data_IF_097821215887
#
_entry.id   IF_097821215887
#
_cell.length_a   1.000
_cell.length_b   1.000
_cell.length_c   1.000
_cell.angle_alpha   90.00
_cell.angle_beta   90.00
_cell.angle_gamma   90.00
#
_symmetry.space_group_name_H-M   'P 1'
#
loop_
_entity.id
_entity.type
_entity.pdbx_description
1 polymer ?
#
# COMPACT_ATOMS: atom_id res chain seq x y z
N UNK A 1 29.95 -8.67 1.70
CA UNK A 1 29.80 -8.94 3.36
C UNK A 1 28.01 -8.85 3.95
N UNK A 2 28.24 -9.51 4.65
CA UNK A 2 26.89 -10.14 5.42
C UNK A 2 26.52 -9.09 6.64
N UNK A 3 25.26 -8.18 6.85
CA UNK A 3 25.61 -7.40 7.75
C UNK A 3 25.22 -8.24 8.97
N UNK A 4 26.03 -8.09 10.12
CA UNK A 4 25.42 -8.71 11.43
C UNK A 4 23.79 -8.49 11.83
N UNK A 5 23.11 -9.37 12.42
CA UNK A 5 21.30 -9.50 12.69
C UNK A 5 21.24 -8.37 13.40
N UNK A 6 22.08 -8.11 14.63
CA UNK A 6 22.24 -6.57 14.82
C UNK A 6 22.25 -5.23 14.13
N UNK A 7 22.70 -5.13 13.59
CA UNK A 7 22.56 -3.91 12.41
C UNK A 7 21.12 -4.15 11.62
N UNK A 8 21.07 -4.82 11.11
CA UNK A 8 19.70 -4.86 10.45
C UNK A 8 18.76 -4.74 10.96
N UNK A 9 18.61 -5.19 12.38
CA UNK A 9 17.32 -5.06 13.09
C UNK A 9 17.82 -3.15 13.16
N UNK A 10 18.28 -3.07 13.67
CA UNK A 10 18.82 -1.01 13.52
C UNK A 10 18.34 -0.63 12.71
N UNK A 11 18.76 -0.96 11.88
CA UNK A 11 18.19 -0.49 9.95
C UNK A 11 16.84 -0.47 10.09
N UNK A 12 16.04 -1.46 10.44
CA UNK A 12 14.81 -1.93 10.32
C UNK A 12 13.77 -0.84 11.26
N UNK A 13 14.24 -0.70 12.61
CA UNK A 13 13.56 0.05 13.91
C UNK A 13 13.86 1.11 13.28
N UNK A 14 15.31 1.89 12.89
CA UNK A 14 15.03 3.25 12.45
C UNK A 14 14.33 3.63 10.94
N UNK A 15 14.01 2.80 9.98
CA UNK A 15 13.07 3.04 8.93
C UNK A 15 11.74 2.93 9.74
N UNK A 16 11.45 2.11 10.49
CA UNK A 16 10.23 2.16 11.15
C UNK A 16 9.73 3.24 12.23
N UNK A 17 10.88 4.16 12.29
CA UNK A 17 10.35 4.99 13.27
C UNK A 17 10.80 6.56 12.22
N UNK A 18 10.97 6.39 11.21
CA UNK A 18 11.15 7.28 10.09
C UNK A 18 9.66 7.55 9.58
N UNK A 19 9.11 6.35 9.38
CA UNK A 19 7.77 6.46 8.69
C UNK A 19 6.88 6.64 9.71
N UNK A 20 7.18 6.39 11.01
CA UNK A 20 5.94 6.70 12.17
C UNK A 20 5.61 7.93 12.58
N UNK A 21 6.78 8.80 11.79
CA UNK A 21 6.47 10.16 11.96
C UNK A 21 5.85 10.88 10.55
N UNK A 22 6.03 10.26 9.86
CA UNK A 22 5.04 10.59 8.33
C UNK A 22 3.42 10.63 9.02
N UNK A 23 3.37 9.25 9.50
CA UNK A 23 1.49 8.92 9.75
C UNK A 23 1.30 9.59 11.25
N UNK A 24 2.61 9.71 12.21
CA UNK A 24 1.56 10.33 13.54
C UNK A 24 0.45 11.46 13.63
N UNK A 25 0.50 12.53 12.65
CA UNK A 25 -0.53 13.19 12.48
C UNK A 25 -1.95 12.66 11.99
N UNK A 26 -2.00 11.50 11.48
CA UNK A 26 -3.04 10.36 10.62
C UNK A 26 -3.43 9.83 11.60
N UNK A 27 -2.42 8.67 12.46
CA UNK A 27 -3.18 7.48 13.37
C UNK A 27 -2.69 7.86 14.55
N UNK A 28 -3.97 7.50 15.67
CA UNK A 28 -3.85 7.72 16.85
C UNK A 28 -4.02 6.16 17.75
N UNK A 29 -3.94 5.73 18.99
CA UNK A 29 -3.76 5.12 19.30
C UNK A 29 -5.03 4.13 19.68
N UNK A 30 -5.01 3.03 18.99
CA UNK A 30 -6.76 2.24 19.12
C UNK A 30 -7.09 1.97 18.05
N UNK A 31 -6.73 2.79 16.38
CA UNK A 31 -7.51 2.89 15.55
C UNK A 31 -7.17 1.38 14.49
N UNK A 32 -7.94 1.05 13.75
CA UNK A 32 -7.62 -0.12 12.99
C UNK A 32 -6.80 0.11 11.67
N UNK A 33 -5.60 -0.80 11.10
CA UNK A 33 -5.24 -0.05 10.21
C UNK A 33 -5.07 -1.35 8.74
N UNK A 34 -5.17 -1.25 7.98
CA UNK A 34 -5.15 -2.49 6.78
C UNK A 34 -3.79 -1.93 6.04
N UNK A 35 -2.77 -2.82 6.56
CA UNK A 35 -1.12 -2.84 5.90
C UNK A 35 -1.42 -3.24 4.31
N UNK A 36 -1.94 -3.20 3.55
CA UNK A 36 -1.88 -4.18 2.06
C UNK A 36 -0.38 -4.10 1.37
N UNK A 37 0.45 -5.41 1.00
CA UNK A 37 1.40 -5.04 0.59
C UNK A 37 2.32 -5.08 1.44
N UNK A 38 2.37 -5.42 2.61
CA UNK A 38 2.84 -5.39 4.03
C UNK A 38 4.72 -5.80 3.81
N UNK A 39 5.18 -6.50 2.70
CA UNK A 39 6.18 -6.92 2.38
C UNK A 39 7.14 -7.30 3.77
N UNK A 40 7.92 -6.70 4.33
CA UNK A 40 8.79 -7.07 5.73
C UNK A 40 8.31 -6.70 6.58
N UNK A 41 7.30 -5.91 6.56
CA UNK A 41 6.59 -4.96 7.80
C UNK A 41 7.09 -3.75 8.48
N UNK A 42 7.47 -3.19 7.86
CA UNK A 42 7.97 -1.79 7.82
C UNK A 42 6.92 -0.39 8.45
N UNK A 43 6.14 -0.59 7.64
CA UNK A 43 4.85 -0.12 7.68
C UNK A 43 4.11 -0.26 9.04
N UNK A 44 3.90 -2.15 9.37
CA UNK A 44 3.10 -2.52 10.35
C UNK A 44 4.01 -2.67 11.30
N UNK A 45 5.18 -2.02 11.53
CA UNK A 45 6.03 -1.27 12.91
C UNK A 45 5.85 0.02 13.24
N UNK A 46 5.78 0.57 11.83
CA UNK A 46 5.19 2.23 12.44
C UNK A 46 4.14 2.02 12.64
N UNK A 47 3.17 1.49 12.12
CA UNK A 47 1.52 1.89 13.02
C UNK A 47 1.25 1.30 14.35
N UNK A 48 1.94 -0.05 14.86
CA UNK A 48 2.13 -0.70 16.17
C UNK A 48 2.75 0.86 17.02
N UNK A 49 3.71 0.98 16.22
CA UNK A 49 4.62 2.17 17.29
C UNK A 49 3.47 3.10 17.23
N UNK A 50 2.71 3.72 16.69
CA UNK A 50 1.74 4.42 16.74
C UNK A 50 0.38 4.18 17.29
N UNK A 51 0.23 3.08 18.09
CA UNK A 51 -0.62 2.46 18.81
C UNK A 51 -1.59 1.78 18.04
N UNK A 52 -1.80 1.27 16.73
CA UNK A 52 -3.01 1.10 15.91
C UNK A 52 -2.75 -0.55 16.30
N UNK A 53 -3.76 -0.75 15.97
CA UNK A 53 -4.24 -2.65 15.58
C UNK A 53 -4.22 -2.81 13.78
N UNK A 54 -3.54 -3.81 13.55
CA UNK A 54 -3.21 -3.43 11.90
C UNK A 54 -3.58 -4.97 11.54
N UNK A 55 -4.00 -4.74 10.33
CA UNK A 55 -4.03 -6.46 9.51
C UNK A 55 -3.54 -5.81 8.58
N UNK A 56 -1.96 -6.87 8.76
CA UNK A 56 -1.48 -7.00 7.38
C UNK A 56 -1.27 -8.00 6.26
N UNK A 57 -1.00 -7.82 5.27
CA UNK A 57 -1.55 -8.56 4.05
C UNK A 57 -0.53 -8.69 3.12
N UNK A 58 0.28 -9.87 2.87
CA UNK A 58 1.26 -10.14 2.53
C UNK A 58 1.53 -11.47 1.51
N UNK A 59 1.04 -11.17 0.06
CA UNK A 59 0.98 -12.68 -0.90
C UNK A 59 2.57 -13.37 -0.93
N UNK A 60 3.87 -12.39 -0.92
CA UNK A 60 5.03 -13.44 -1.12
C UNK A 60 5.42 -14.03 0.15
N UNK A 61 5.52 -15.24 -0.07
CA UNK A 61 5.87 -16.26 1.12
C UNK A 61 7.24 -15.57 1.88
N UNK A 62 7.99 -15.60 1.17
CA UNK A 62 9.50 -15.46 1.92
C UNK A 62 9.23 -14.05 3.00
N UNK A 63 8.85 -12.99 2.21
CA UNK A 63 8.20 -11.77 2.74
C UNK A 63 7.34 -12.00 4.43
N UNK A 64 6.32 -13.10 3.84
CA UNK A 64 5.49 -13.36 5.08
C UNK A 64 6.02 -13.85 5.70
N UNK A 65 7.30 -14.62 5.44
CA UNK A 65 7.78 -15.52 6.55
C UNK A 65 8.41 -14.70 8.01
N UNK A 66 9.30 -13.19 7.11
CA UNK A 66 9.96 -12.48 8.13
C UNK A 66 8.70 -11.30 8.39
N UNK A 67 7.45 -11.25 7.77
CA UNK A 67 6.54 -10.71 8.78
C UNK A 67 5.81 -11.12 10.00
N UNK A 68 5.38 -12.84 9.88
CA UNK A 68 5.56 -13.33 10.62
C UNK A 68 5.98 -13.72 11.93
N UNK A 69 7.28 -14.17 11.70
CA UNK A 69 8.47 -13.86 12.63
C UNK A 69 8.43 -12.91 13.69
N UNK A 70 8.07 -11.66 13.00
CA UNK A 70 8.40 -10.77 13.84
C UNK A 70 7.11 -10.51 14.84
N UNK A 71 5.65 -11.04 14.18
CA UNK A 71 4.73 -10.62 14.66
C UNK A 71 3.70 -11.44 15.32
N UNK A 72 4.02 -12.43 14.70
CA UNK A 72 2.80 -13.68 15.31
C UNK A 72 2.72 -13.96 16.79
N UNK A 73 3.33 -13.15 17.79
CA UNK A 73 3.11 -12.93 19.09
C UNK A 73 2.27 -11.92 19.59
N UNK A 74 2.28 -10.59 18.57
CA UNK A 74 1.59 -9.59 19.14
C UNK A 74 -0.03 -9.26 18.47
N UNK A 75 -0.90 -9.12 20.21
CA UNK A 75 -1.89 -9.30 19.59
C UNK A 75 -2.40 -8.69 18.98
N UNK A 76 -2.00 -7.14 18.59
CA UNK A 76 -2.15 -6.13 17.74
C UNK A 76 -1.97 -6.04 16.38
N UNK A 77 -1.44 -7.45 15.95
CA UNK A 77 -1.21 -7.67 14.33
C UNK A 77 -2.09 -8.84 14.15
N UNK A 78 -2.94 -8.80 13.18
CA UNK A 78 -3.31 -9.85 12.22
C UNK A 78 -2.74 -10.22 11.09
N UNK A 79 -2.06 -11.06 10.65
CA UNK A 79 -1.15 -11.67 9.31
C UNK A 79 -2.01 -12.46 8.65
N UNK A 80 -1.77 -11.75 7.32
CA UNK A 80 -2.73 -12.82 6.06
C UNK A 80 -1.69 -12.55 5.27
N UNK A 81 -1.63 -14.26 4.92
CA UNK A 81 -0.70 -14.24 3.86
C UNK A 81 -1.21 -14.53 2.31
N UNK A 82 -2.08 -13.46 1.57
CA UNK A 82 -3.04 -13.26 0.57
C UNK A 82 -2.64 -12.23 -0.13
N UNK A 83 -2.59 -11.90 -1.29
CA UNK A 83 -2.97 -10.80 -2.26
C UNK A 83 -4.63 -10.33 -2.40
N UNK A 84 -4.70 -8.58 -2.41
CA UNK A 84 -5.83 -8.18 -2.28
C UNK A 84 -5.99 -8.12 -3.90
N UNK A 85 -7.64 -8.56 -4.39
CA UNK A 85 -7.91 -8.35 -5.64
C UNK A 85 -9.50 -7.65 -5.71
N UNK A 86 -9.76 -7.96 -6.76
CA UNK A 86 -11.41 -7.56 -6.75
C UNK A 86 -11.97 -8.47 -6.62
N UNK A 87 -12.14 -9.94 -6.71
CA UNK A 87 -12.43 -11.53 -6.28
C UNK A 87 -11.43 -12.17 -5.29
N UNK A 88 -12.32 -13.32 -4.51
CA UNK A 88 -11.26 -14.22 -3.89
C UNK A 88 -10.95 -15.58 -5.19
N UNK A 89 -10.01 -15.68 -4.67
CA UNK A 89 -9.69 -16.80 -5.20
C UNK A 89 -8.16 -17.70 -5.40
N UNK A 90 -7.52 -17.62 -6.69
CA UNK A 90 -6.11 -17.38 -6.98
C UNK A 90 -5.34 -16.86 -8.52
N UNK A 91 -4.80 -16.42 -7.53
CA UNK A 91 -3.56 -15.58 -9.23
C UNK A 91 -2.10 -15.96 -9.33
N UNK A 92 -1.77 -15.66 -10.60
CA UNK A 92 -0.56 -15.31 -10.67
C UNK A 92 0.19 -14.37 -9.97
N UNK A 93 1.45 -14.04 -9.80
CA UNK A 93 1.99 -13.03 -9.37
C UNK A 93 3.14 -12.99 -9.47
N UNK A 94 4.35 -12.63 -10.23
CA UNK A 94 5.57 -12.06 -10.80
C UNK A 94 6.33 -11.77 -9.49
N UNK A 95 7.32 -12.59 -8.89
CA UNK A 95 8.15 -12.10 -8.29
C UNK A 95 9.44 -11.93 -8.82
N UNK A 96 9.89 -10.48 -8.27
CA UNK A 96 11.27 -10.02 -8.49
C UNK A 96 12.26 -10.37 -7.56
N UNK A 97 13.70 -10.30 -7.93
CA UNK A 97 14.53 -10.18 -7.14
C UNK A 97 15.01 -9.75 -6.32
N UNK A 98 14.19 -8.21 -6.16
CA UNK A 98 13.83 -6.85 -5.76
C UNK A 98 12.45 -7.30 -5.06
N UNK A 99 12.61 -7.26 -3.48
CA UNK A 99 11.59 -8.30 -2.80
C UNK A 99 10.14 -7.00 -2.70
N UNK A 100 10.98 -5.92 -2.87
CA UNK A 100 9.84 -4.26 -2.87
C UNK A 100 9.08 -4.14 -4.34
N UNK A 101 9.23 -4.62 -5.55
CA UNK A 101 8.69 -4.10 -6.97
C UNK A 101 8.09 -5.97 -7.39
N UNK A 102 7.67 -7.17 -6.42
CA UNK A 102 7.20 -8.29 -6.70
C UNK A 102 5.60 -7.42 -7.25
N UNK A 103 5.03 -8.21 -8.34
CA UNK A 103 3.35 -7.24 -8.60
C UNK A 103 2.76 -8.45 -9.37
N UNK A 104 1.62 -8.16 -9.19
CA UNK A 104 0.52 -9.13 -10.02
C UNK A 104 -0.11 -8.22 -11.57
N UNK A 105 0.89 -7.22 -11.42
CA UNK A 105 0.39 -6.19 -12.78
C UNK A 105 1.77 -6.44 -13.74
N UNK A 106 0.96 -7.40 -14.83
CA UNK A 106 2.09 -7.14 -15.94
C UNK A 106 2.60 -5.86 -16.92
N UNK A 107 1.20 -4.85 -16.64
CA UNK A 107 1.31 -3.85 -17.58
C UNK A 107 2.60 -3.04 -16.79
N UNK A 108 2.13 -2.70 -15.54
CA UNK A 108 2.94 -2.13 -14.63
C UNK A 108 4.52 -2.56 -14.93
N UNK A 109 5.18 -3.69 -14.50
CA UNK A 109 5.95 -4.72 -14.76
C UNK A 109 6.92 -4.15 -16.41
N UNK A 110 5.61 -4.46 -17.05
CA UNK A 110 6.27 -3.85 -18.37
C UNK A 110 6.51 -1.98 -18.94
N UNK A 111 5.81 -1.74 -18.32
CA UNK A 111 6.19 0.24 -18.13
C UNK A 111 7.48 0.57 -17.63
N UNK A 112 7.68 -0.24 -15.93
CA UNK A 112 9.35 -0.28 -15.43
C UNK A 112 10.20 -0.42 -16.12
N UNK A 113 9.84 -1.74 -16.84
CA UNK A 113 11.09 -2.43 -18.03
C UNK A 113 11.31 -1.45 -18.83
N UNK A 114 10.68 -0.51 -19.55
CA UNK A 114 10.64 0.26 -20.55
C UNK A 114 11.13 1.22 -19.70
N UNK A 115 10.99 2.32 -18.79
CA UNK A 115 11.54 3.50 -18.22
C UNK A 115 12.68 3.19 -17.63
N UNK A 116 13.39 1.81 -17.61
CA UNK A 116 14.51 1.53 -16.48
C UNK A 116 14.56 2.55 -15.58
N UNK A 117 13.57 2.47 -14.98
CA UNK A 117 13.16 2.69 -13.60
C UNK A 117 14.14 2.21 -12.44
N UNK A 118 14.34 0.35 -12.92
CA UNK A 118 14.96 -0.57 -11.88
C UNK A 118 15.70 -1.38 -12.22
N UNK A 119 17.26 -0.90 -13.05
CA UNK A 119 17.45 -1.45 -14.23
C UNK A 119 18.29 -2.66 -13.94
N UNK A 120 18.15 -3.14 -12.69
CA UNK A 120 18.86 -4.47 -12.32
C UNK A 120 17.33 -5.38 -11.58
N UNK A 121 16.22 -5.06 -11.76
CA UNK A 121 15.28 -5.99 -11.53
C UNK A 121 14.93 -7.06 -12.85
N UNK A 122 14.69 -8.08 -11.76
CA UNK A 122 14.62 -9.20 -12.82
C UNK A 122 13.23 -9.80 -12.08
N UNK A 123 12.19 -10.19 -12.85
CA UNK A 123 11.06 -10.79 -12.84
C UNK A 123 11.06 -11.76 -13.36
N UNK A 124 11.76 -13.15 -12.26
CA UNK A 124 12.52 -14.28 -13.35
C UNK A 124 11.41 -15.77 -13.06
N UNK A 125 10.71 -15.75 -11.65
CA UNK A 125 9.99 -16.11 -10.90
C UNK A 125 7.96 -15.47 -10.92
N UNK A 126 7.46 -16.66 -11.25
CA UNK A 126 6.23 -16.90 -10.69
C UNK A 126 5.79 -17.59 -9.62
N UNK A 127 4.59 -17.52 -8.82
CA UNK A 127 4.31 -18.14 -7.67
C UNK A 127 2.06 -17.92 -8.17
N UNK A 128 2.02 -18.71 -7.36
CA UNK A 128 0.08 -19.11 -7.15
C UNK A 128 -0.08 -18.34 -5.52
N UNK A 129 -0.68 -16.90 -5.71
CA UNK A 129 -0.90 -16.42 -4.66
C UNK A 129 -2.33 -16.65 -4.45
N UNK A 130 -3.05 -16.64 -3.05
CA UNK A 130 -4.22 -17.00 -3.00
C UNK A 130 -5.34 -15.65 -2.78
N UNK A 131 -6.06 -14.99 -3.43
CA UNK A 131 -6.34 -13.74 -3.11
C UNK A 131 -7.93 -13.35 -2.42
N UNK A 132 -7.84 -12.47 -1.75
CA UNK A 132 -9.23 -11.80 -1.10
C UNK A 132 -9.82 -10.44 -1.26
N UNK A 133 -10.54 -9.79 -0.69
CA UNK A 133 -11.20 -8.71 -1.53
C UNK A 133 -10.81 -7.71 0.10
N UNK A 134 -10.87 -6.37 -0.38
CA UNK A 134 -10.73 -5.46 0.68
C UNK A 134 -12.26 -5.24 1.66
N UNK A 135 -13.23 -5.63 0.72
CA UNK A 135 -14.48 -5.94 1.54
C UNK A 135 -14.92 -7.27 2.45
N UNK A 136 -14.35 -8.06 2.09
CA UNK A 136 -13.84 -9.52 2.94
C UNK A 136 -13.03 -9.25 4.20
N UNK A 137 -12.23 -8.82 4.05
CA UNK A 137 -11.35 -8.13 5.04
C UNK A 137 -12.40 -7.01 6.01
N UNK A 138 -13.20 -5.81 5.62
CA UNK A 138 -13.92 -5.30 6.25
C UNK A 138 -14.95 -5.87 6.98
N UNK A 139 -15.42 -6.89 5.63
CA UNK A 139 -16.39 -8.51 6.96
C UNK A 139 -15.69 -9.00 8.50
N UNK A 140 -14.63 -9.00 8.02
CA UNK A 140 -13.57 -10.06 9.40
C UNK A 140 -13.47 -9.07 10.41
N UNK A 141 -13.03 -7.91 10.20
CA UNK A 141 -11.84 -6.98 11.15
C UNK A 141 -12.80 -5.97 11.67
N UNK A 142 -13.62 -5.28 10.68
CA UNK A 142 -14.12 -4.11 10.68
C UNK A 142 -13.81 -3.03 10.02
N UNK A 143 -14.86 -1.82 9.82
CA UNK A 143 -14.28 -0.92 8.80
C UNK A 143 -12.86 -0.24 9.38
N UNK A 144 -12.24 -0.15 8.81
CA UNK A 144 -10.29 0.55 9.05
C UNK A 144 -10.72 1.73 9.33
N UNK A 145 -9.87 2.58 10.26
CA UNK A 145 -9.85 4.31 9.86
C UNK A 145 -8.82 4.52 8.92
N UNK A 146 -7.60 3.43 8.60
CA UNK A 146 -6.96 3.72 7.48
C UNK A 146 -6.26 2.35 6.83
N UNK A 147 -6.53 2.90 5.39
CA UNK A 147 -6.06 1.59 4.72
C UNK A 147 -4.50 2.46 3.55
N UNK A 148 -3.29 1.28 4.07
CA UNK A 148 -2.10 1.95 3.06
C UNK A 148 -2.63 0.63 2.16
N UNK A 149 -2.13 1.08 0.87
CA UNK A 149 -2.02 0.26 -0.53
C UNK A 149 -1.01 0.27 -1.20
N UNK A 150 0.06 -0.39 -1.17
CA UNK A 150 1.11 -0.72 -1.97
C UNK A 150 1.14 -2.11 -2.39
N UNK A 151 0.95 -2.00 -3.66
CA UNK A 151 1.01 -3.31 -4.31
C UNK A 151 1.70 -3.01 -5.75
N UNK A 152 2.44 -2.29 -5.99
CA UNK A 152 3.23 -2.24 -7.43
C UNK A 152 2.56 -2.38 -8.84
N UNK A 153 1.52 -0.87 -8.73
CA UNK A 153 1.09 -0.65 -9.65
C UNK A 153 -0.60 -1.98 -9.87
N UNK A 154 -1.08 -2.71 -9.13
CA UNK A 154 -2.19 -3.33 -8.60
C UNK A 154 -3.34 -2.63 -8.04
N UNK A 155 -2.79 -1.69 -7.79
CA UNK A 155 -3.87 -0.55 -6.54
C UNK A 155 -5.68 -0.68 -7.49
N UNK A 156 -5.63 -0.77 -8.80
CA UNK A 156 -7.29 -0.19 -9.07
C UNK A 156 -7.96 -1.53 -9.10
N UNK A 157 -6.89 -2.55 -9.13
CA UNK A 157 -7.51 -4.13 -8.84
C UNK A 157 -8.39 -4.22 -7.29
N UNK A 158 -7.15 -3.91 -6.33
CA UNK A 158 -7.49 -4.13 -5.01
C UNK A 158 -8.73 -3.48 -4.71
N UNK A 159 -8.86 -1.85 -5.17
CA UNK A 159 -9.56 -1.17 -5.41
C UNK A 159 -10.76 -1.48 -5.74
N UNK A 160 -11.50 -2.08 -6.73
CA UNK A 160 -12.22 -2.68 -6.93
C UNK A 160 -13.03 -3.66 -6.42
N UNK A 161 -12.20 -4.77 -5.13
CA UNK A 161 -12.36 -5.62 -4.31
C UNK A 161 -13.50 -4.66 -3.17
N UNK A 162 -13.19 -3.07 -3.36
CA UNK A 162 -13.90 -2.05 -2.18
C UNK A 162 -15.01 -1.81 -2.27
N UNK A 163 -16.28 -1.98 -1.59
CA UNK A 163 -17.86 -1.43 -2.31
C UNK A 163 -18.34 -0.22 -0.84
N UNK A 164 -17.83 -0.32 0.02
CA UNK A 164 -17.76 0.27 1.45
C UNK A 164 -17.26 2.04 1.33
N UNK A 165 -17.51 2.69 1.90
CA UNK A 165 -16.59 4.31 2.19
C UNK A 165 -15.93 3.46 3.52
N UNK A 166 -14.46 3.99 3.26
CA UNK A 166 -13.69 4.49 4.63
C UNK A 166 -13.36 5.76 5.05
N UNK A 167 -12.89 5.63 6.17
CA UNK A 167 -12.75 7.21 6.52
C UNK A 167 -11.66 7.78 5.56
N UNK A 168 -10.27 7.17 5.42
CA UNK A 168 -9.34 7.44 4.51
C UNK A 168 -8.62 6.29 4.43
N UNK A 169 -8.04 6.35 2.96
CA UNK A 169 -7.50 5.49 2.42
C UNK A 169 -5.79 5.77 1.85
N UNK A 170 -4.36 5.76 1.67
CA UNK A 170 -3.29 5.90 0.53
C UNK A 170 -3.42 4.78 -0.28
N UNK A 171 -2.98 5.14 -1.98
CA UNK A 171 -2.54 4.99 -2.65
C UNK A 171 -1.48 5.26 -3.57
N UNK A 172 -0.21 4.16 -3.43
CA UNK A 172 1.18 4.60 -4.39
C UNK A 172 0.50 4.61 -6.00
N UNK A 173 1.22 5.89 -6.52
CA UNK A 173 0.89 6.52 -7.61
C UNK A 173 2.61 6.30 -8.57
N UNK A 174 2.79 5.97 -9.70
CA UNK A 174 3.99 6.01 -10.35
C UNK A 174 4.07 6.38 -11.80
N UNK A 175 4.60 7.38 -12.30
CA UNK A 175 4.96 7.95 -13.72
C UNK A 175 4.23 7.04 -15.24
N UNK A 176 4.88 5.83 -14.75
CA UNK A 176 4.47 5.12 -15.46
C UNK A 176 3.46 4.35 -16.12
N UNK A 177 2.62 4.02 -14.90
CA UNK A 177 1.00 4.17 -14.83
C UNK A 177 0.38 5.11 -14.68
N UNK A 178 0.14 6.06 -14.69
CA UNK A 178 -0.62 7.50 -14.33
C UNK A 178 -2.20 7.22 -14.73
N UNK A 179 -2.24 6.90 -15.69
CA UNK A 179 -3.70 6.65 -16.19
C UNK A 179 -4.45 5.55 -15.16
N UNK A 180 -3.65 4.88 -14.82
CA UNK A 180 -3.95 3.56 -13.50
C UNK A 180 -4.54 4.25 -12.24
N UNK A 181 -3.49 5.21 -11.96
CA UNK A 181 -3.74 6.03 -10.64
C UNK A 181 -5.24 6.82 -11.06
N UNK A 182 -5.63 7.27 -12.24
CA UNK A 182 -6.97 8.21 -12.36
C UNK A 182 -7.98 6.94 -12.48
N UNK A 183 -7.99 5.95 -12.96
CA UNK A 183 -8.90 5.16 -13.08
C UNK A 183 -9.03 4.88 -11.14
N UNK A 184 -8.19 4.92 -10.65
CA UNK A 184 -8.38 4.32 -8.92
C UNK A 184 -8.82 5.47 -8.33
N UNK A 185 -8.64 6.33 -8.80
CA UNK A 185 -9.76 7.78 -8.20
C UNK A 185 -11.08 8.02 -8.75
N UNK A 186 -11.39 7.63 -9.98
CA UNK A 186 -12.67 7.89 -10.43
C UNK A 186 -13.45 6.26 -10.20
N UNK A 187 -12.97 5.04 -9.47
CA UNK A 187 -13.48 4.26 -9.07
C UNK A 187 -13.75 4.96 -7.88
N UNK A 188 -13.34 5.09 -6.69
CA UNK A 188 -13.52 5.43 -5.86
C UNK A 188 -14.78 6.74 -5.38
N UNK A 189 -14.36 8.03 -6.15
CA UNK A 189 -14.92 8.97 -6.46
C UNK A 189 -16.90 8.25 -6.80
N UNK A 190 -16.57 7.01 -7.81
CA UNK A 190 -17.98 6.17 -8.10
C UNK A 190 -18.74 5.58 -6.59
N UNK A 191 -17.93 5.34 -5.95
CA UNK A 191 -18.72 4.68 -4.33
C UNK A 191 -19.02 5.91 -3.59
N UNK A 192 -18.38 6.74 -3.95
CA UNK A 192 -19.10 8.43 -2.86
C UNK A 192 -18.00 9.73 -3.35
N UNK A 193 -18.18 10.36 -2.82
CA UNK A 193 -17.57 11.66 -3.14
C UNK A 193 -16.54 11.88 -2.47
N UNK A 194 -15.17 12.26 -2.72
CA UNK A 194 -13.83 12.30 -2.31
C UNK A 194 -13.36 13.78 -2.12
N UNK A 195 -12.25 13.62 -1.35
CA UNK A 195 -10.96 14.70 -1.46
C UNK A 195 -9.61 13.91 -1.40
N UNK A 196 -8.62 14.07 -2.46
CA UNK A 196 -7.30 13.94 -2.41
C UNK A 196 -6.24 14.87 -1.65
N UNK A 197 -5.57 14.63 -1.48
CA UNK A 197 -4.51 15.07 -0.71
C UNK A 197 -2.93 14.58 -1.62
N UNK A 198 -2.03 15.09 -1.76
CA UNK A 198 -1.06 14.64 -2.97
C UNK A 198 -0.19 15.60 -2.54
N UNK A 199 1.45 14.73 -2.30
CA UNK A 199 2.63 15.75 -1.99
C UNK A 199 3.78 14.79 -1.40
N UNK A 200 4.86 15.31 -1.04
CA UNK A 200 6.09 14.87 -0.16
C UNK A 200 5.24 14.64 1.41
N UNK A 201 5.25 13.72 2.24
CA UNK A 201 4.69 13.48 3.43
C UNK A 201 3.81 14.83 4.07
N UNK A 202 2.75 14.46 3.88
CA UNK A 202 1.28 14.99 4.02
C UNK A 202 1.68 15.45 5.43
N UNK A 203 2.25 16.96 5.76
CA UNK A 203 1.51 17.69 7.14
C UNK A 203 -0.17 17.63 7.06
N UNK A 204 -0.89 16.90 7.77
CA UNK A 204 -2.37 16.76 7.67
C UNK A 204 -2.86 18.15 8.28
N UNK A 205 -1.93 18.87 8.80
CA UNK A 205 -2.57 19.66 9.70
C UNK A 205 -2.73 21.08 8.80
N UNK A 206 -2.54 20.84 7.61
CA UNK A 206 -3.03 22.07 6.46
C UNK A 206 -4.30 21.48 5.35
N UNK A 207 -5.92 21.98 6.11
CA UNK A 207 -7.21 22.19 5.45
C UNK A 207 -7.22 22.24 4.21
N UNK A 208 -6.18 23.51 3.72
CA UNK A 208 -6.07 23.93 1.97
C UNK A 208 -5.68 22.91 0.77
N UNK A 209 -4.70 21.95 1.55
CA UNK A 209 -4.50 21.16 0.57
C UNK A 209 -5.15 20.04 -0.14
N UNK A 210 -6.33 19.54 0.57
CA UNK A 210 -6.94 18.37 0.01
C UNK A 210 -8.22 19.41 -1.33
N UNK A 211 -7.80 18.55 -2.07
CA UNK A 211 -8.15 19.10 -3.77
C UNK A 211 -9.05 17.76 -4.22
N UNK A 212 -9.98 18.70 -5.45
CA UNK A 212 -11.06 18.04 -5.55
C UNK A 212 -10.37 16.41 -6.82
N UNK A 213 -10.99 15.91 -7.22
CA UNK A 213 -11.30 14.70 -8.01
C UNK A 213 -10.50 15.53 -9.28
N UNK A 214 -11.05 16.56 -9.39
CA UNK A 214 -10.67 17.10 -11.24
C UNK A 214 -9.22 17.65 -11.08
N UNK A 215 -8.87 18.06 -10.12
CA UNK A 215 -8.20 19.04 -9.91
C UNK A 215 -6.66 18.15 -9.19
N UNK A 216 -7.21 16.80 -9.17
CA UNK A 216 -6.18 15.81 -8.89
C UNK A 216 -5.81 15.42 -9.94
N UNK A 217 -6.61 14.72 -10.79
CA UNK A 217 -6.78 13.87 -11.86
C UNK A 217 -5.55 14.92 -13.23
N UNK A 218 -5.77 16.15 -13.21
CA UNK A 218 -5.11 17.26 -14.10
C UNK A 218 -3.84 17.51 -13.47
N UNK A 219 -3.34 17.72 -11.89
CA UNK A 219 -2.53 17.64 -11.81
C UNK A 219 -1.90 15.87 -11.75
N UNK A 220 -1.95 14.64 -11.93
CA UNK A 220 -1.60 13.66 -12.07
C UNK A 220 -0.70 13.80 -13.67
N UNK A 221 -1.61 14.14 -14.51
CA UNK A 221 -1.06 14.26 -15.83
C UNK A 221 -0.15 14.79 -16.58
N UNK A 222 0.26 15.79 -15.28
CA UNK A 222 1.41 16.80 -15.47
C UNK A 222 2.46 16.54 -14.54
N UNK A 223 2.62 15.28 -13.94
CA UNK A 223 3.56 15.36 -13.38
C UNK A 223 4.47 14.65 -14.21
N UNK A 224 6.21 14.98 -13.44
CA UNK A 224 7.65 14.45 -14.04
C UNK A 224 7.55 13.10 -14.25
N UNK A 225 8.34 12.96 -15.41
CA UNK A 225 8.87 11.17 -15.69
C UNK A 225 9.71 11.05 -14.15
N UNK A 226 9.78 9.81 -13.72
CA UNK A 226 10.35 9.21 -12.63
C UNK A 226 9.38 9.51 -11.46
N UNK A 227 8.29 10.20 -11.94
CA UNK A 227 7.81 10.90 -10.38
C UNK A 227 6.80 9.28 -10.16
N UNK A 228 6.82 9.20 -8.41
CA UNK A 228 6.43 8.34 -7.32
C UNK A 228 5.98 9.17 -6.20
N UNK A 229 4.93 8.11 -5.60
CA UNK A 229 5.00 8.81 -3.92
C UNK A 229 3.33 7.96 -3.99
N UNK A 230 3.00 8.56 -2.33
CA UNK A 230 2.00 7.96 -1.84
C UNK A 230 0.59 9.67 -2.02
N UNK A 231 -0.46 8.75 -2.50
CA UNK A 231 -1.66 9.54 -2.53
C UNK A 231 -2.79 9.36 -1.50
N UNK A 232 -3.41 10.39 -0.86
CA UNK A 232 -4.13 10.34 0.12
C UNK A 232 -5.96 10.82 0.05
N UNK A 233 -6.55 9.78 0.29
CA UNK A 233 -8.05 9.92 -0.30
C UNK A 233 -9.08 9.94 0.61
N UNK A 234 -9.96 10.54 0.98
CA UNK A 234 -10.67 10.98 1.92
C UNK A 234 -12.46 10.87 1.42
N UNK A 235 -12.84 10.00 2.03
CA UNK A 235 -14.57 9.70 1.43
C UNK A 235 -14.86 11.08 2.50
N UNK A 236 -15.97 11.60 1.75
CA UNK A 236 -16.65 12.94 2.77
C UNK A 236 -18.06 12.78 2.25
N UNK A 237 -18.74 13.83 3.37
CA UNK A 237 -20.18 13.10 3.29
C UNK A 237 -21.22 14.17 2.34
#
# INVERSE_FOLDING_TARGET
>A
MMLGLGLRKKIFEQRASEISKLYQSILKPGMLVFDIGANQGHYTAAFIKLGAEVVSVEPQKDCFKILNARYKNNSKVHLLNYALDSEEGEKKMHISNLDTISSMSEDWIAAVKSSKRFPDAQWSKEAVVKTTTLESLIGLYGTPDFIKIDVEGYELNVLRGLKSKVPLLSIEYTYEIIETTVKCIEYLESIGKILVLWGEAPEFNDKNKWISTFDAINALRQIKENAAGDMFIKFIN
#
